data_IF_286824247791
#
_entry.id   IF_286824247791
#
_cell.length_a   1.000
_cell.length_b   1.000
_cell.length_c   1.000
_cell.angle_alpha   90.00
_cell.angle_beta   90.00
_cell.angle_gamma   90.00
#
_symmetry.space_group_name_H-M   'P 1'
#
loop_
_entity.id
_entity.type
_entity.pdbx_description
1 polymer ?
#
# COMPACT_ATOMS: atom_id res chain seq x y z
N UNK A 1 -25.82 14.24 -20.30
CA UNK A 1 -25.56 12.86 -20.87
C UNK A 1 -24.95 11.53 -19.71
N UNK A 2 -26.04 11.14 -19.10
CA UNK A 2 -26.29 9.82 -18.24
C UNK A 2 -24.86 8.95 -18.75
N UNK A 3 -24.00 8.68 -17.67
CA UNK A 3 -22.47 8.03 -17.46
C UNK A 3 -22.91 6.87 -17.19
N UNK A 4 -23.35 5.55 -18.17
CA UNK A 4 -23.43 4.77 -17.50
C UNK A 4 -22.23 3.96 -17.24
N UNK A 5 -22.08 4.28 -15.82
CA UNK A 5 -21.13 3.15 -15.05
C UNK A 5 -21.11 1.51 -14.92
N UNK A 6 -20.09 0.55 -15.38
CA UNK A 6 -20.26 -0.51 -15.13
C UNK A 6 -19.96 -0.68 -13.85
N UNK A 7 -21.38 -1.74 -13.23
CA UNK A 7 -21.33 -2.12 -12.09
C UNK A 7 -20.55 -3.18 -11.98
N UNK A 8 -20.09 -2.94 -10.68
CA UNK A 8 -18.98 -3.90 -10.55
C UNK A 8 -18.85 -5.29 -10.58
N UNK A 9 -20.69 -5.06 -9.68
CA UNK A 9 -20.48 -6.85 -8.92
C UNK A 9 -21.45 -8.09 -9.83
N UNK A 10 -21.24 -7.24 -11.12
CA UNK A 10 -21.52 -7.91 -12.90
C UNK A 10 -19.84 -8.42 -12.79
N UNK A 11 -18.76 -8.05 -12.53
CA UNK A 11 -17.77 -8.73 -12.39
C UNK A 11 -17.71 -10.23 -11.68
N UNK A 12 -17.73 -11.61 -13.01
CA UNK A 12 -17.73 -12.51 -12.50
C UNK A 12 -16.75 -13.46 -13.04
N UNK A 13 -15.31 -13.63 -12.72
CA UNK A 13 -14.30 -13.82 -13.52
C UNK A 13 -13.00 -14.04 -11.98
N UNK A 14 -12.98 -16.18 -12.41
CA UNK A 14 -12.06 -16.74 -11.08
C UNK A 14 -10.21 -16.57 -12.10
N UNK A 15 -10.54 -16.16 -13.47
CA UNK A 15 -8.99 -15.80 -14.38
C UNK A 15 -8.54 -14.32 -14.14
N UNK A 16 -9.10 -13.18 -13.87
CA UNK A 16 -8.96 -11.84 -13.72
C UNK A 16 -7.63 -11.97 -12.89
N UNK A 17 -6.41 -11.72 -13.38
CA UNK A 17 -5.19 -10.80 -12.61
C UNK A 17 -4.86 -9.43 -12.22
N UNK A 18 -5.65 -8.73 -13.47
CA UNK A 18 -5.97 -7.25 -13.12
C UNK A 18 -7.09 -6.65 -12.84
N UNK A 19 -7.36 -5.57 -12.31
CA UNK A 19 -8.09 -4.83 -11.83
C UNK A 19 -8.08 -3.38 -11.58
N UNK A 20 -8.09 -2.48 -12.77
CA UNK A 20 -7.92 -1.23 -12.39
C UNK A 20 -9.24 -0.60 -12.62
N UNK A 21 -9.94 -0.35 -11.02
CA UNK A 21 -11.04 0.26 -10.87
C UNK A 21 -11.31 1.79 -10.05
N UNK A 22 -10.11 2.31 -10.41
CA UNK A 22 -10.09 3.91 -9.62
C UNK A 22 -11.51 4.67 -9.75
N UNK A 23 -12.01 5.33 -8.92
CA UNK A 23 -13.04 5.92 -8.70
C UNK A 23 -13.03 7.06 -8.32
N UNK A 24 -13.65 8.15 -9.08
CA UNK A 24 -13.94 9.59 -9.11
C UNK A 24 -15.34 9.44 -8.05
N UNK A 25 -15.63 9.99 -7.21
CA UNK A 25 -16.63 10.08 -5.36
C UNK A 25 -18.48 9.75 -5.83
N UNK A 26 -18.15 8.16 -5.87
CA UNK A 26 -19.21 7.20 -5.83
C UNK A 26 -18.83 6.29 -4.71
N UNK A 27 -20.51 6.17 -4.46
CA UNK A 27 -20.44 5.19 -2.91
C UNK A 27 -20.70 3.96 -3.97
N UNK A 28 -19.75 3.47 -2.80
CA UNK A 28 -19.31 1.34 -3.19
C UNK A 28 -19.39 0.26 -1.96
N UNK A 29 -20.01 0.30 -1.33
CA UNK A 29 -20.79 -0.86 -0.37
C UNK A 29 -20.86 -2.24 -1.08
N UNK A 30 -20.38 -2.37 -2.34
CA UNK A 30 -20.92 -3.38 -3.12
C UNK A 30 -19.73 -4.40 -3.36
N UNK A 31 -18.10 -3.92 -3.27
CA UNK A 31 -17.13 -4.57 -3.12
C UNK A 31 -16.99 -5.80 -2.43
N UNK A 32 -17.78 -6.04 -0.97
CA UNK A 32 -17.41 -7.22 -0.62
C UNK A 32 -18.05 -8.52 -1.21
N UNK A 33 -19.00 -8.86 -2.37
CA UNK A 33 -19.38 -9.88 -2.84
C UNK A 33 -18.59 -10.41 -4.07
N UNK A 34 -17.74 -9.85 -4.75
CA UNK A 34 -16.80 -10.21 -5.20
C UNK A 34 -15.08 -10.73 -5.69
N UNK A 35 -14.67 -10.27 -4.17
CA UNK A 35 -13.46 -10.84 -4.20
C UNK A 35 -13.44 -11.97 -3.62
N UNK A 36 -14.17 -12.47 -3.05
CA UNK A 36 -13.87 -14.21 -2.69
C UNK A 36 -14.28 -14.85 -4.11
N UNK A 37 -14.58 -14.29 -5.81
CA UNK A 37 -14.14 -14.77 -7.37
C UNK A 37 -12.74 -14.54 -7.23
N UNK A 38 -12.13 -13.62 -7.21
CA UNK A 38 -10.83 -12.93 -7.54
C UNK A 38 -9.54 -13.82 -7.04
N UNK A 39 -9.50 -15.01 -6.40
CA UNK A 39 -8.75 -15.74 -6.23
C UNK A 39 -7.25 -15.51 -6.94
N UNK A 40 -7.12 -15.37 -8.11
CA UNK A 40 -5.98 -15.00 -9.15
C UNK A 40 -5.73 -13.69 -9.33
N UNK A 41 -6.24 -12.81 -8.90
CA UNK A 41 -5.73 -11.22 -8.74
C UNK A 41 -4.63 -10.65 -8.26
N UNK A 42 -3.64 -10.35 -9.17
CA UNK A 42 -2.37 -9.99 -8.92
C UNK A 42 -1.94 -8.45 -8.51
N UNK A 43 -2.98 -7.39 -9.13
CA UNK A 43 -2.82 -6.46 -9.71
C UNK A 43 -4.27 -5.57 -9.05
N UNK A 44 -4.66 -4.72 -8.28
CA UNK A 44 -5.80 -3.87 -7.48
C UNK A 44 -5.66 -2.69 -7.65
N UNK A 45 -6.26 -1.91 -8.52
CA UNK A 45 -5.91 -0.45 -7.87
C UNK A 45 -7.48 0.30 -7.89
N UNK A 46 -7.50 0.72 -6.86
CA UNK A 46 -8.89 1.37 -6.02
C UNK A 46 -8.62 2.61 -5.82
N UNK A 47 -7.94 3.76 -6.57
CA UNK A 47 -7.46 5.05 -5.81
C UNK A 47 -8.87 5.72 -5.52
N UNK A 48 -8.91 6.74 -4.94
CA UNK A 48 -9.80 7.60 -4.77
C UNK A 48 -11.56 6.97 -4.19
N UNK A 49 -11.17 5.54 -4.19
CA UNK A 49 -13.14 4.98 -3.63
C UNK A 49 -13.04 5.18 -2.55
N UNK A 50 -14.24 5.42 -2.07
CA UNK A 50 -14.67 5.31 -0.80
C UNK A 50 -14.65 4.05 -0.05
N UNK A 51 -13.84 3.42 0.07
CA UNK A 51 -13.82 2.55 0.59
C UNK A 51 -13.56 2.33 1.84
N UNK A 52 -13.37 1.70 3.21
CA UNK A 52 -13.30 1.38 4.41
C UNK A 52 -12.45 0.35 5.11
N UNK A 53 -12.05 0.59 6.40
CA UNK A 53 -11.16 -0.91 6.52
C UNK A 53 -11.99 -2.12 6.23
N UNK A 54 -13.02 -1.83 6.29
CA UNK A 54 -13.93 -3.63 6.23
C UNK A 54 -13.60 -3.96 4.20
N UNK A 55 -13.54 -2.82 3.51
CA UNK A 55 -12.63 -3.10 2.48
C UNK A 55 -11.54 -4.32 2.07
N UNK A 56 -10.89 -3.59 2.66
CA UNK A 56 -8.94 -4.11 3.31
C UNK A 56 -8.85 -5.38 3.97
N UNK A 57 -9.39 -5.77 4.80
CA UNK A 57 -10.07 -6.92 5.24
C UNK A 57 -10.40 -8.09 4.85
N UNK A 58 -11.78 -7.46 3.35
CA UNK A 58 -12.01 -8.81 2.81
C UNK A 58 -11.14 -8.89 1.55
N UNK A 59 -9.97 -7.80 1.22
CA UNK A 59 -8.91 -7.77 -0.08
C UNK A 59 -8.15 -8.96 1.21
N UNK A 60 -7.58 -8.73 2.24
CA UNK A 60 -6.58 -9.56 2.67
C UNK A 60 -7.14 -11.15 2.61
N UNK A 61 -8.56 -10.98 3.09
CA UNK A 61 -9.07 -12.67 3.16
C UNK A 61 -8.86 -13.41 2.09
N UNK A 62 -9.40 -12.50 0.62
CA UNK A 62 -9.71 -13.44 -0.60
C UNK A 62 -8.63 -13.15 -1.80
N UNK A 63 -8.04 -12.18 -1.76
CA UNK A 63 -6.93 -11.35 -2.63
C UNK A 63 -5.32 -12.39 -2.25
N UNK A 64 -5.20 -13.34 -1.79
CA UNK A 64 -4.06 -14.34 -1.43
C UNK A 64 -2.75 -13.72 -2.10
N UNK A 65 -2.88 -13.88 -3.56
CA UNK A 65 -1.94 -13.73 -4.64
C UNK A 65 -1.47 -12.05 -5.20
N UNK A 66 -2.44 -11.19 -4.41
CA UNK A 66 -2.30 -10.00 -4.92
C UNK A 66 -0.50 -9.66 -4.67
N UNK A 67 -0.01 -8.84 -5.77
CA UNK A 67 1.18 -8.38 -5.75
C UNK A 67 1.48 -7.28 -5.61
N UNK A 68 0.07 -6.49 -6.05
CA UNK A 68 0.28 -4.98 -6.07
C UNK A 68 -1.29 -4.67 -5.64
N UNK A 69 -1.00 -3.48 -4.58
CA UNK A 69 -2.53 -2.68 -4.12
C UNK A 69 -2.37 -1.20 -4.00
N UNK A 70 -2.80 -0.69 -5.13
CA UNK A 70 -2.85 0.81 -4.85
C UNK A 70 -4.44 1.23 -4.15
N UNK A 71 -4.53 1.86 -3.24
CA UNK A 71 -5.21 2.49 -2.65
C UNK A 71 -5.44 3.90 -2.09
N UNK A 72 -4.32 4.56 -2.89
CA UNK A 72 -4.31 6.14 -2.54
C UNK A 72 -5.16 6.91 -2.99
N UNK A 73 -5.44 7.67 -1.77
CA UNK A 73 -6.30 8.91 -1.77
C UNK A 73 -7.78 8.10 -1.11
N UNK A 74 -7.59 6.91 -0.37
CA UNK A 74 -9.14 6.29 0.26
C UNK A 74 -9.42 7.12 1.74
N UNK A 75 -9.89 8.20 1.88
CA UNK A 75 -10.00 8.84 2.96
C UNK A 75 -10.33 8.25 4.49
N UNK A 76 -11.34 7.12 4.09
CA UNK A 76 -12.13 6.27 5.40
C UNK A 76 -10.98 5.00 5.37
N UNK A 77 -9.62 4.97 5.18
CA UNK A 77 -8.74 3.67 5.44
C UNK A 77 -7.90 4.84 6.66
N UNK A 78 -7.40 3.08 7.24
CA UNK A 78 -6.63 3.71 8.67
C UNK A 78 -6.24 3.01 9.09
N UNK A 79 -4.67 2.81 9.66
CA UNK A 79 -4.06 2.10 10.38
C UNK A 79 -4.52 0.80 10.83
N UNK A 80 -5.90 0.45 11.06
CA UNK A 80 -6.89 -0.70 11.09
C UNK A 80 -6.89 -1.40 10.23
N UNK A 81 -7.16 -0.88 9.18
CA UNK A 81 -7.21 -1.66 7.95
C UNK A 81 -5.62 -2.36 7.32
N UNK A 82 -4.77 -1.62 7.68
CA UNK A 82 -3.80 -2.19 7.04
C UNK A 82 -3.23 -3.36 7.96
N UNK A 83 -3.28 -3.33 9.09
CA UNK A 83 -3.74 -4.73 10.50
C UNK A 83 -4.22 -5.70 10.34
N UNK A 84 -5.23 -5.36 9.08
CA UNK A 84 -6.63 -6.31 8.78
C UNK A 84 -5.85 -6.85 7.07
N UNK A 85 -5.36 -6.06 6.67
CA UNK A 85 -4.89 -5.99 5.27
C UNK A 85 -3.85 -7.42 5.32
N UNK A 86 -3.07 -7.01 6.36
CA UNK A 86 -1.46 -8.11 6.06
C UNK A 86 -1.16 -8.31 7.64
N UNK A 87 -2.21 -8.71 8.42
CA UNK A 87 -1.67 -9.65 9.72
C UNK A 87 -0.72 -10.22 9.30
N UNK A 88 0.24 -10.67 10.63
CA UNK A 88 1.70 -11.45 10.66
C UNK A 88 1.00 -13.08 9.88
N UNK A 89 0.07 -13.50 9.77
CA UNK A 89 -0.58 -14.67 9.71
C UNK A 89 -1.41 -14.66 8.22
N UNK A 90 -1.09 -13.83 7.51
CA UNK A 90 -1.95 -13.56 5.99
C UNK A 90 -1.17 -14.16 5.28
N UNK A 91 -1.75 -14.92 4.04
CA UNK A 91 -0.98 -15.56 3.17
C UNK A 91 -0.71 -14.20 2.14
N UNK A 92 -1.52 -13.25 2.20
CA UNK A 92 -1.15 -12.03 1.62
C UNK A 92 0.27 -11.21 1.76
N UNK A 93 -0.01 -11.16 3.19
CA UNK A 93 1.97 -10.85 3.69
C UNK A 93 2.83 -11.16 3.21
N UNK A 94 2.68 -12.61 2.53
CA UNK A 94 3.85 -13.09 1.61
C UNK A 94 4.33 -13.20 0.27
N UNK A 95 3.13 -12.17 -0.31
CA UNK A 95 3.16 -12.22 -1.90
C UNK A 95 2.73 -10.73 -2.56
N UNK A 96 2.57 -9.77 -1.17
CA UNK A 96 2.54 -8.15 -1.22
C UNK A 96 3.57 -7.83 -1.71
N UNK A 97 3.77 -6.96 -3.16
CA UNK A 97 5.09 -6.25 -3.24
C UNK A 97 5.42 -4.99 -3.67
N UNK A 98 4.17 -4.40 -3.81
CA UNK A 98 3.79 -2.65 -3.84
C UNK A 98 2.71 -2.90 -3.21
N UNK A 99 2.84 -1.59 -2.41
CA UNK A 99 1.78 -1.05 -1.39
C UNK A 99 1.98 0.32 -1.75
N UNK A 100 0.81 1.04 -2.35
CA UNK A 100 0.60 2.37 -2.85
C UNK A 100 -1.21 2.49 -1.59
N UNK A 101 -0.57 3.56 -0.86
CA UNK A 101 -1.37 4.08 0.46
C UNK A 101 -1.65 5.59 0.67
N UNK A 102 -1.28 6.45 0.30
CA UNK A 102 -1.12 7.38 0.82
C UNK A 102 -2.75 7.98 1.07
N UNK A 103 -3.30 8.08 1.86
CA UNK A 103 -4.38 8.60 2.95
C UNK A 103 -4.30 8.87 3.77
N UNK A 104 -4.92 10.02 4.75
CA UNK A 104 -5.27 10.81 5.23
C UNK A 104 -5.40 10.39 6.56
N UNK A 105 -5.85 9.42 7.03
CA UNK A 105 -5.60 8.85 8.34
C UNK A 105 -4.76 7.68 8.58
N UNK A 106 -3.71 7.19 7.52
CA UNK A 106 -2.86 6.11 7.67
C UNK A 106 -1.68 7.23 8.13
N UNK A 107 -0.90 6.48 9.34
CA UNK A 107 0.13 6.91 9.86
C UNK A 107 1.12 6.18 9.70
N UNK A 108 2.40 6.86 10.26
CA UNK A 108 3.57 5.71 10.08
C UNK A 108 3.51 4.56 11.14
N UNK A 109 2.57 4.23 12.19
CA UNK A 109 2.50 3.33 12.60
C UNK A 109 2.11 2.29 11.72
N UNK A 110 1.11 2.65 10.72
CA UNK A 110 0.01 1.43 9.74
C UNK A 110 1.58 1.03 8.76
N UNK A 111 2.22 1.86 8.28
CA UNK A 111 3.79 1.65 7.72
C UNK A 111 4.51 0.35 7.63
N UNK A 112 4.70 0.73 8.90
CA UNK A 112 5.78 0.40 10.72
C UNK A 112 5.02 -1.29 10.43
N UNK A 113 3.79 -1.54 10.52
CA UNK A 113 2.97 -2.51 10.34
C UNK A 113 3.12 -3.27 9.09
N UNK A 114 2.89 -2.56 7.84
CA UNK A 114 3.05 -3.33 6.95
C UNK A 114 4.68 -3.91 6.43
N UNK A 115 5.63 -2.68 6.48
CA UNK A 115 7.13 -3.58 6.54
C UNK A 115 7.46 -4.43 7.58
N UNK A 116 6.70 -4.79 8.79
CA UNK A 116 7.45 -6.17 9.38
C UNK A 116 6.43 -7.34 9.13
N UNK A 117 5.47 -6.98 8.38
CA UNK A 117 4.49 -8.21 8.18
C UNK A 117 4.60 -8.86 6.84
N UNK A 118 5.20 -7.69 5.93
CA UNK A 118 5.12 -8.67 4.31
C UNK A 118 6.72 -8.10 4.03
N UNK A 119 7.64 -9.64 4.13
CA UNK A 119 9.05 -9.33 3.93
C UNK A 119 8.86 -9.48 2.73
N UNK A 120 7.87 -9.51 1.04
CA UNK A 120 8.18 -9.79 -0.23
C UNK A 120 7.55 -8.23 -0.64
N UNK A 121 7.84 -7.34 0.36
CA UNK A 121 7.36 -5.88 -0.16
C UNK A 121 8.81 -4.88 -0.61
N UNK A 122 8.49 -4.16 -1.70
CA UNK A 122 9.66 -3.52 -2.25
C UNK A 122 9.24 -2.18 -2.66
N UNK A 123 7.98 -1.97 -2.99
CA UNK A 123 7.76 -0.37 -3.20
C UNK A 123 6.62 -0.22 -2.37
N UNK A 124 7.00 0.87 -1.43
CA UNK A 124 5.86 1.74 -0.52
C UNK A 124 5.76 2.95 -0.93
N UNK A 125 4.38 3.49 -1.73
CA UNK A 125 4.28 4.73 -1.66
C UNK A 125 2.98 5.21 -0.67
N UNK A 126 4.28 5.96 0.30
CA UNK A 126 3.33 6.85 1.53
C UNK A 126 3.97 8.16 1.60
N UNK A 127 2.77 8.67 2.21
CA UNK A 127 4.16 10.13 2.58
C UNK A 127 5.04 10.07 3.89
N UNK A 128 4.98 9.14 4.77
CA UNK A 128 5.47 8.74 5.79
C UNK A 128 6.33 7.86 5.67
N UNK A 129 7.01 6.68 4.47
CA UNK A 129 7.62 5.82 3.95
C UNK A 129 8.76 6.76 4.52
N UNK A 130 9.55 7.68 3.89
CA UNK A 130 11.03 8.11 4.51
C UNK A 130 11.23 8.28 5.74
N UNK A 131 10.73 8.85 6.38
CA UNK A 131 10.75 9.14 7.80
C UNK A 131 10.77 7.41 8.38
N UNK A 132 9.87 6.49 8.50
CA UNK A 132 9.89 5.74 8.57
C UNK A 132 11.09 4.85 8.41
N UNK A 133 11.75 4.71 7.14
CA UNK A 133 12.91 3.76 6.75
C UNK A 133 14.05 4.93 7.25
N UNK A 134 14.36 5.97 7.67
CA UNK A 134 15.31 7.15 8.50
C UNK A 134 15.66 6.38 9.95
N UNK A 135 14.29 6.74 10.33
CA UNK A 135 13.91 6.03 11.84
C UNK A 135 14.62 4.39 11.82
N UNK A 136 14.27 3.90 10.90
CA UNK A 136 14.81 1.94 10.77
C UNK A 136 16.08 2.19 10.83
N UNK A 137 16.86 3.26 9.84
CA UNK A 137 18.09 2.75 9.60
C UNK A 137 18.74 4.06 11.15
N UNK A 138 18.51 4.13 11.68
CA UNK A 138 19.02 4.91 13.09
C UNK A 138 18.77 4.26 14.53
N UNK A 139 18.39 2.82 13.88
CA UNK A 139 18.17 1.45 15.70
C UNK A 139 17.25 1.61 16.60
N UNK A 140 16.17 2.30 15.90
CA UNK A 140 14.65 2.02 16.59
C UNK A 140 14.51 0.60 16.93
N UNK A 141 14.35 0.91 18.28
CA UNK A 141 14.06 -0.72 18.55
C UNK A 141 12.81 -1.11 18.28
N UNK A 142 11.76 -0.25 17.80
CA UNK A 142 10.96 -0.87 17.49
C UNK A 142 10.56 -1.47 15.60
N UNK A 143 11.83 -0.82 14.94
CA UNK A 143 11.97 -1.28 13.49
C UNK A 143 13.01 -2.60 13.53
N UNK A 144 13.55 -2.69 14.36
CA UNK A 144 14.66 -3.66 14.21
C UNK A 144 15.14 -4.78 14.06
N UNK A 145 13.78 -5.49 13.46
CA UNK A 145 13.63 -6.76 12.98
C UNK A 145 12.85 -6.33 11.34
N UNK A 146 12.73 -5.35 11.08
CA UNK A 146 12.43 -5.14 9.63
C UNK A 146 13.48 -5.47 8.48
N UNK A 147 13.09 -6.42 7.43
CA UNK A 147 14.04 -7.51 6.63
C UNK A 147 13.79 -6.23 5.47
N UNK A 148 14.96 -4.82 5.06
CA UNK A 148 13.99 -4.02 3.86
C UNK A 148 15.69 -4.46 2.86
N UNK A 149 16.07 -5.57 3.08
CA UNK A 149 17.08 -5.93 1.85
C UNK A 149 16.56 -6.20 0.27
N UNK A 150 14.86 -6.14 0.38
CA UNK A 150 14.37 -6.53 -1.03
C UNK A 150 13.79 -4.97 -1.45
N UNK A 151 14.08 -3.90 -0.28
CA UNK A 151 13.18 -2.34 -0.91
C UNK A 151 14.06 -2.21 -1.98
N UNK A 152 13.56 -2.02 -2.65
CA UNK A 152 13.67 -1.26 -4.15
C UNK A 152 13.35 -0.61 -4.71
N UNK A 153 12.05 0.45 -4.49
CA UNK A 153 11.74 2.18 -4.95
C UNK A 153 11.84 2.67 -3.95
N UNK A 154 11.48 3.66 -3.65
CA UNK A 154 11.43 4.95 -2.49
C UNK A 154 10.88 6.63 -3.23
N UNK A 155 9.48 6.68 -3.10
CA UNK A 155 8.69 8.19 -3.79
C UNK A 155 9.16 8.67 -2.44
N UNK A 156 9.62 9.91 -3.01
CA UNK A 156 9.78 11.52 -1.61
C UNK A 156 8.66 12.30 -1.84
N UNK A 157 7.74 12.43 -1.36
CA UNK A 157 7.16 13.40 -1.55
C UNK A 157 7.04 14.38 -0.46
N UNK A 158 7.57 15.90 -0.54
CA UNK A 158 7.64 16.59 -0.03
C UNK A 158 6.60 17.16 0.95
N UNK A 159 7.42 16.33 2.53
CA UNK A 159 6.09 16.45 3.37
C UNK A 159 6.40 16.85 4.53
N UNK A 160 8.16 17.24 4.50
CA UNK A 160 8.98 17.97 5.59
C UNK A 160 10.10 17.88 4.84
N UNK A 161 11.40 18.59 6.26
CA UNK A 161 12.47 18.93 5.86
C UNK A 161 13.41 17.61 5.35
N UNK A 162 13.79 17.23 4.44
CA UNK A 162 14.77 15.98 4.21
C UNK A 162 16.02 16.85 4.42
N UNK A 163 16.71 16.25 5.95
CA UNK A 163 18.31 16.83 6.23
C UNK A 163 18.89 16.46 5.79
N UNK A 164 20.12 17.06 5.41
CA UNK A 164 21.67 16.42 4.34
C UNK A 164 22.05 14.83 5.23
N UNK A 165 21.86 14.34 4.35
CA UNK A 165 22.67 12.45 4.62
C UNK A 165 21.98 12.23 5.07
N UNK A 166 20.37 12.13 5.37
CA UNK A 166 19.58 11.14 5.99
C UNK A 166 18.71 10.04 4.25
N UNK A 167 18.94 11.06 3.21
CA UNK A 167 18.70 10.05 2.15
C UNK A 167 19.80 8.58 2.03
N UNK A 168 21.25 9.27 2.17
CA UNK A 168 22.56 8.50 2.37
C UNK A 168 22.45 7.48 3.30
N UNK A 169 22.04 7.75 4.44
CA UNK A 169 21.71 6.70 5.42
C UNK A 169 20.63 5.79 4.99
N UNK A 170 19.44 6.06 4.07
CA UNK A 170 18.49 5.15 3.39
C UNK A 170 19.31 4.21 2.74
N UNK A 171 20.15 4.70 1.58
CA UNK A 171 20.77 3.93 0.64
C UNK A 171 21.46 3.38 1.44
N UNK A 172 22.15 3.28 2.47
CA UNK A 172 22.99 2.22 3.32
C UNK A 172 22.30 1.43 3.74
N UNK A 173 21.22 1.21 4.19
CA UNK A 173 20.06 0.49 5.06
C UNK A 173 19.14 -0.57 4.04
N UNK A 174 19.29 0.20 2.86
CA UNK A 174 18.21 -0.60 1.43
C UNK A 174 19.13 -0.73 0.44
N UNK A 175 20.23 -2.03 1.05
CA UNK A 175 21.11 -2.14 -0.18
C UNK A 175 20.41 -2.41 -1.91
N UNK A 176 19.12 -2.86 -1.74
CA UNK A 176 18.71 -2.79 -2.65
C UNK A 176 18.00 -1.64 -3.42
N UNK A 177 18.07 -0.65 -2.98
CA UNK A 177 16.81 0.82 -3.39
C UNK A 177 17.83 1.02 -4.31
N UNK A 178 17.51 0.55 -6.08
CA UNK A 178 18.12 1.76 -7.28
C UNK A 178 17.35 2.86 -7.74
N UNK A 179 16.30 2.95 -7.19
CA UNK A 179 15.24 4.10 -8.02
C UNK A 179 14.70 5.26 -6.48
N UNK A 180 15.05 6.21 -6.71
CA UNK A 180 14.27 7.33 -5.68
C UNK A 180 13.74 8.41 -6.81
N UNK A 181 12.28 8.74 -6.17
CA UNK A 181 12.06 9.25 -7.47
C UNK A 181 11.57 10.47 -6.22
N UNK A 182 11.79 11.99 -6.10
CA UNK A 182 11.63 13.25 -5.50
C UNK A 182 11.17 14.08 -6.44
N UNK A 183 10.06 14.37 -5.54
CA UNK A 183 9.04 16.16 -6.36
C UNK A 183 9.35 17.00 -5.37
N UNK A 184 10.06 17.67 -6.07
CA UNK A 184 10.54 19.40 -5.20
C UNK A 184 9.34 20.19 -5.49
N UNK A 185 8.90 21.10 -4.66
CA UNK A 185 8.53 22.18 -4.99
C UNK A 185 9.48 23.08 -5.03
N UNK A 186 9.01 23.91 -6.05
CA UNK A 186 9.30 25.23 -6.25
C UNK A 186 9.34 26.26 -4.67
N UNK A 187 10.36 27.00 -4.60
CA UNK A 187 10.15 27.74 -3.26
C UNK A 187 9.75 28.90 -3.43
#
# INVERSE_FOLDING_TARGET
MDLKYFDIKFLISTELQKLNAPSYPYDYEQFSNFFPKLEKLQVLVLCYSKIDDSCLKIIGTWCKNLRILDVNECDKLTDTGLEWLVPKTAELSTTLQELSVTCPAIKKKGIIMALQNCPALRVVENDHIFDVLVEAAQQSAELAHTNLSNFARLLLCPVGECSSGQLGLVVRYCPSLFSVTIFVKEG
#
